data_IF_512942663179
#
_entry.id   IF_512942663179
#
_cell.length_a   1.000
_cell.length_b   1.000
_cell.length_c   1.000
_cell.angle_alpha   90.00
_cell.angle_beta   90.00
_cell.angle_gamma   90.00
#
_symmetry.space_group_name_H-M   'P 1'
#
loop_
_entity.id
_entity.type
_entity.pdbx_description
1 polymer ?
#
# COMPACT_ATOMS: atom_id res chain seq x y z
N UNK A 1 -18.53 19.20 14.45
CA UNK A 1 -17.77 19.30 15.37
C UNK A 1 -16.53 18.72 14.71
N UNK A 2 -15.66 19.25 14.57
CA UNK A 2 -13.94 18.73 13.54
C UNK A 2 -13.50 17.70 14.19
N UNK A 3 -13.20 16.41 13.73
CA UNK A 3 -12.68 15.35 14.57
C UNK A 3 -11.10 16.12 14.55
N UNK A 4 -10.52 16.09 15.52
CA UNK A 4 -9.31 16.78 15.99
C UNK A 4 -8.08 15.68 15.74
N UNK A 5 -8.58 14.23 15.89
CA UNK A 5 -7.62 12.90 16.48
C UNK A 5 -7.85 11.76 15.01
N UNK A 6 -6.41 12.01 14.44
CA UNK A 6 -6.18 10.39 13.42
C UNK A 6 -6.81 9.46 13.89
N UNK A 7 -7.66 8.37 13.17
CA UNK A 7 -8.19 7.39 13.35
C UNK A 7 -7.48 6.22 12.94
N UNK A 8 -7.21 5.36 13.80
CA UNK A 8 -5.98 4.29 13.41
C UNK A 8 -6.67 2.90 13.29
N UNK A 9 -7.04 2.16 12.50
CA UNK A 9 -7.67 1.07 12.55
C UNK A 9 -6.64 -0.20 12.14
N UNK A 10 -6.78 -1.55 12.39
CA UNK A 10 -5.56 -2.65 11.72
C UNK A 10 -7.20 -3.20 11.28
N UNK A 11 -7.07 -3.93 10.34
CA UNK A 11 -7.55 -5.05 9.88
C UNK A 11 -6.77 -6.35 9.78
N UNK A 12 -7.95 -7.25 10.03
CA UNK A 12 -7.76 -8.77 9.86
C UNK A 12 -5.86 -9.28 10.26
N UNK A 13 -5.59 -10.06 9.79
CA UNK A 13 -4.21 -10.26 9.94
C UNK A 13 -2.94 -10.04 9.26
N UNK A 14 -2.01 -9.24 9.77
CA UNK A 14 -1.13 -8.76 8.63
C UNK A 14 -1.14 -6.95 9.08
N UNK A 15 -0.06 -6.67 8.37
CA UNK A 15 0.20 -4.99 8.88
C UNK A 15 -0.83 -4.10 7.61
N UNK A 16 -2.17 -4.73 7.40
CA UNK A 16 -3.02 -3.86 7.14
C UNK A 16 -3.85 -3.07 8.01
N UNK A 17 -3.94 -1.36 7.39
CA UNK A 17 -4.42 -0.89 8.20
C UNK A 17 -5.12 1.09 7.75
N UNK A 18 -6.16 0.78 8.59
CA UNK A 18 -6.46 2.34 8.00
C UNK A 18 -6.61 3.69 9.22
N UNK A 19 -5.88 4.60 8.10
CA UNK A 19 -6.24 6.00 8.77
C UNK A 19 -7.03 7.08 8.52
N UNK A 20 -7.79 7.67 9.20
CA UNK A 20 -8.86 8.50 9.19
C UNK A 20 -8.80 9.77 9.43
N UNK A 21 -7.70 10.97 8.82
CA UNK A 21 -7.54 11.92 8.96
C UNK A 21 -8.78 13.35 9.50
N UNK A 22 -8.39 13.56 10.21
CA UNK A 22 -9.11 14.92 11.08
C UNK A 22 -10.16 15.62 9.93
N UNK A 23 -10.10 15.93 8.98
CA UNK A 23 -10.70 16.21 7.74
C UNK A 23 -11.46 15.13 6.61
N UNK A 24 -11.49 14.13 7.48
CA UNK A 24 -12.25 12.71 7.00
C UNK A 24 -11.27 12.14 5.79
N UNK A 25 -10.29 12.73 5.47
CA UNK A 25 -9.37 11.67 4.47
C UNK A 25 -8.94 10.40 4.85
N UNK A 26 -9.07 9.35 3.83
CA UNK A 26 -9.21 7.86 4.49
C UNK A 26 -7.81 7.19 3.60
N UNK A 27 -6.97 6.90 4.01
CA UNK A 27 -5.41 5.92 3.45
C UNK A 27 -5.74 4.91 4.15
N UNK A 28 -5.57 3.70 3.01
CA UNK A 28 -5.56 2.43 3.25
C UNK A 28 -3.68 2.13 3.15
N UNK A 29 -3.15 1.67 4.25
CA UNK A 29 -2.06 0.67 4.17
C UNK A 29 -2.17 -0.74 3.78
N UNK A 30 -1.47 -1.39 3.20
CA UNK A 30 -0.67 -2.86 2.59
C UNK A 30 -2.33 -3.41 2.54
N UNK A 31 -3.55 -3.07 1.32
CA UNK A 31 -5.02 -3.20 1.70
C UNK A 31 -4.93 -4.51 1.23
N UNK A 32 -4.48 -5.85 2.12
CA UNK A 32 -4.97 -7.31 2.08
C UNK A 32 -6.42 -7.88 3.06
N UNK A 33 -7.61 -8.06 2.08
CA UNK A 33 -8.71 -9.00 2.64
C UNK A 33 -9.04 -9.96 1.93
N UNK A 34 -8.97 -10.31 0.53
CA UNK A 34 -9.02 -11.14 -0.19
C UNK A 34 -8.21 -12.33 0.51
N UNK A 35 -9.16 -13.48 0.85
CA UNK A 35 -7.81 -14.83 1.55
C UNK A 35 -7.33 -14.37 3.06
N UNK A 36 -7.94 -13.79 3.31
CA UNK A 36 -7.26 -12.91 4.68
C UNK A 36 -8.49 -13.01 5.57
N UNK A 37 -10.05 -13.22 5.42
CA UNK A 37 -10.60 -13.44 6.12
C UNK A 37 -10.99 -14.32 7.17
N UNK A 38 -11.45 -14.15 8.00
CA UNK A 38 -11.60 -15.02 9.47
C UNK A 38 -13.31 -13.98 10.34
N UNK A 39 -13.88 -15.15 11.04
CA UNK A 39 -14.66 -15.34 11.89
C UNK A 39 -15.12 -13.72 12.21
N UNK A 40 -15.78 -12.90 12.28
CA UNK A 40 -15.89 -11.85 13.03
C UNK A 40 -15.01 -11.11 12.28
N UNK A 41 -13.99 -10.76 11.29
CA UNK A 41 -12.86 -9.98 11.02
C UNK A 41 -13.33 -9.03 9.45
N UNK A 42 -13.05 -8.14 9.48
CA UNK A 42 -13.47 -6.94 8.43
C UNK A 42 -13.06 -7.75 6.81
N UNK A 43 -14.20 -7.37 5.78
CA UNK A 43 -14.11 -7.75 4.55
C UNK A 43 -13.58 -6.53 3.84
N UNK A 44 -13.45 -6.51 2.17
CA UNK A 44 -12.50 -5.20 1.48
C UNK A 44 -13.80 -4.50 1.36
N UNK A 45 -15.33 -5.07 1.30
CA UNK A 45 -17.10 -4.43 1.42
C UNK A 45 -17.36 -3.71 2.56
N UNK A 46 -16.74 -3.73 3.67
CA UNK A 46 -16.74 -2.95 4.75
C UNK A 46 -16.18 -1.50 4.64
N UNK A 47 -15.00 -1.15 3.71
CA UNK A 47 -14.40 -0.29 3.13
C UNK A 47 -15.35 0.73 2.40
N UNK A 48 -15.50 1.60 3.21
CA UNK A 48 -16.36 2.64 2.79
C UNK A 48 -15.47 4.27 2.14
N UNK A 49 -14.28 4.05 2.17
CA UNK A 49 -13.74 5.09 1.87
C UNK A 49 -12.27 5.24 1.54
N UNK A 50 -11.42 5.02 0.51
CA UNK A 50 -10.16 4.97 0.58
C UNK A 50 -9.76 6.47 -0.60
N UNK A 51 -8.89 7.14 -0.12
CA UNK A 51 -8.83 8.00 -1.14
C UNK A 51 -7.09 8.18 -1.40
N UNK A 52 -6.32 7.37 -0.46
CA UNK A 52 -5.17 7.00 -0.70
C UNK A 52 -4.72 5.79 -0.53
N UNK A 53 -3.87 4.93 -1.12
CA UNK A 53 -3.08 3.70 -1.39
C UNK A 53 -2.07 4.15 -0.80
N UNK A 54 -1.28 3.12 0.35
CA UNK A 54 -0.05 3.02 0.21
C UNK A 54 0.51 1.76 0.45
N UNK A 55 1.58 1.38 0.00
CA UNK A 55 1.91 0.26 -0.30
C UNK A 55 3.55 -0.24 0.08
N UNK A 56 3.82 -0.82 1.35
CA UNK A 56 4.98 -0.77 1.89
C UNK A 56 6.05 -1.61 1.14
N UNK A 57 5.49 -2.46 0.36
CA UNK A 57 5.94 -3.59 -1.05
C UNK A 57 4.88 -4.13 -2.13
N UNK A 58 5.13 -4.53 -2.25
CA UNK A 58 4.33 -5.75 -3.34
C UNK A 58 4.00 -7.14 -3.65
N UNK A 59 4.49 -7.37 -2.13
CA UNK A 59 3.87 -8.62 -2.14
C UNK A 59 2.18 -9.11 -2.12
N UNK A 60 1.69 -10.11 -2.34
CA UNK A 60 0.46 -10.48 -2.53
C UNK A 60 -0.53 -10.25 -0.86
N UNK A 61 0.37 -10.33 -0.24
CA UNK A 61 -0.75 -10.18 1.56
C UNK A 61 -0.64 -8.34 1.70
N UNK A 62 -0.34 -7.57 0.60
CA UNK A 62 0.11 -6.58 0.83
C UNK A 62 -0.94 -5.59 0.20
N UNK A 63 -0.62 -6.33 -1.10
CA UNK A 63 -1.29 -5.39 -2.41
C UNK A 63 -2.68 -5.83 -3.08
N UNK A 64 -2.87 -7.47 -2.79
CA UNK A 64 -4.25 -8.06 -3.21
C UNK A 64 -5.26 -7.28 -3.80
N UNK A 65 -5.92 -6.63 -3.05
CA UNK A 65 -7.06 -5.85 -3.11
C UNK A 65 -7.03 -4.44 -3.59
N UNK A 66 -5.86 -4.03 -4.11
CA UNK A 66 -5.68 -2.69 -4.83
C UNK A 66 -6.09 -1.87 -5.69
N UNK A 67 -6.52 -3.21 -6.76
CA UNK A 67 -7.32 -2.59 -7.77
C UNK A 67 -8.71 -2.59 -7.42
N UNK A 68 -9.50 -3.22 -6.71
CA UNK A 68 -10.69 -3.35 -5.84
C UNK A 68 -10.53 -1.57 -5.56
N UNK A 69 -9.91 -1.48 -4.86
CA UNK A 69 -10.33 0.42 -4.20
C UNK A 69 -9.91 1.04 -5.25
N UNK A 70 -8.17 0.94 -6.30
CA UNK A 70 -9.02 2.02 -7.19
C UNK A 70 -9.81 1.68 -7.68
N UNK A 71 -10.61 0.84 -7.98
CA UNK A 71 -11.99 0.95 -9.26
C UNK A 71 -12.60 1.31 -8.61
N UNK A 72 -13.38 1.42 -7.23
CA UNK A 72 -14.14 2.04 -6.32
C UNK A 72 -14.05 3.18 -5.81
N UNK A 73 -12.75 3.86 -5.69
CA UNK A 73 -12.59 4.87 -4.97
C UNK A 73 -12.20 5.86 -5.77
N UNK A 74 -11.17 5.48 -6.64
CA UNK A 74 -10.87 6.38 -7.54
C UNK A 74 -9.09 6.82 -6.45
N UNK A 75 -8.59 6.03 -5.99
CA UNK A 75 -7.52 6.21 -4.57
C UNK A 75 -6.31 6.43 -5.51
N UNK A 76 -5.47 6.86 -5.00
CA UNK A 76 -4.36 7.75 -5.84
C UNK A 76 -3.00 6.09 -4.43
N UNK A 77 -2.60 5.65 -5.19
CA UNK A 77 -1.56 4.58 -4.82
C UNK A 77 -0.08 4.73 -5.24
N UNK A 78 0.52 5.22 -3.77
CA UNK A 78 1.66 5.34 -3.08
C UNK A 78 2.49 3.84 -3.25
N UNK A 79 3.80 3.72 -4.13
CA UNK A 79 4.29 2.38 -4.38
C UNK A 79 5.68 2.89 -4.71
N UNK A 80 6.88 1.42 -4.05
CA UNK A 80 8.20 1.36 -4.97
C UNK A 80 8.02 1.84 -6.21
N UNK A 81 9.16 2.78 -6.39
CA UNK A 81 9.02 2.99 -7.94
C UNK A 81 9.65 1.69 -8.96
N UNK A 82 10.27 0.88 -8.28
CA UNK A 82 10.54 -0.44 -8.97
C UNK A 82 9.25 -1.30 -8.94
N UNK A 83 8.66 -1.29 -8.51
CA UNK A 83 7.32 -2.08 -8.46
C UNK A 83 5.91 -1.63 -9.05
N UNK A 84 6.25 0.02 -8.90
CA UNK A 84 4.78 1.00 -9.55
C UNK A 84 4.50 0.19 -11.23
N UNK A 85 5.06 -0.21 -12.10
CA UNK A 85 4.70 -0.50 -13.13
C UNK A 85 4.02 -1.82 -13.23
N UNK A 86 4.48 -2.81 -12.80
CA UNK A 86 3.79 -3.72 -12.59
C UNK A 86 2.66 -3.90 -11.97
N UNK A 87 2.70 -3.30 -10.84
CA UNK A 87 1.76 -3.11 -9.73
C UNK A 87 0.53 -2.41 -11.04
N UNK A 88 0.78 -1.51 -11.41
CA UNK A 88 -0.16 -0.84 -12.23
C UNK A 88 -0.61 -1.82 -13.17
N UNK A 89 0.17 -2.52 -13.74
CA UNK A 89 -0.24 -3.16 -14.73
C UNK A 89 -0.99 -4.29 -14.41
N UNK A 90 -0.96 -4.93 -13.54
CA UNK A 90 -1.78 -6.32 -12.29
C UNK A 90 -2.95 -5.85 -12.55
N UNK A 91 -2.67 -4.86 -11.75
CA UNK A 91 -4.23 -4.46 -11.30
C UNK A 91 -4.98 -3.55 -11.90
N UNK A 92 -4.48 -3.45 -13.48
CA UNK A 92 -5.00 -2.77 -14.32
C UNK A 92 -5.39 -0.88 -13.67
N UNK A 93 -4.88 -0.48 -12.80
CA UNK A 93 -4.63 0.82 -12.50
C UNK A 93 -4.42 1.98 -13.29
N UNK A 94 -5.12 2.96 -13.63
CA UNK A 94 -4.86 4.34 -14.27
C UNK A 94 -4.01 4.96 -13.95
N UNK A 95 -2.80 5.30 -14.80
CA UNK A 95 -1.47 5.42 -14.63
C UNK A 95 -1.56 6.98 -13.97
N UNK A 96 -2.85 7.86 -13.87
CA UNK A 96 -2.33 9.16 -13.33
C UNK A 96 -2.87 8.68 -11.42
N UNK A 97 -3.42 7.17 -11.22
CA UNK A 97 -3.67 6.86 -10.07
C UNK A 97 -2.32 6.52 -9.37
N UNK A 98 -1.22 5.78 -10.29
CA UNK A 98 -0.30 5.61 -9.59
C UNK A 98 0.73 6.48 -9.71
N UNK A 99 2.12 6.72 -7.96
CA UNK A 99 3.00 7.43 -8.06
C UNK A 99 3.93 6.67 -7.07
N UNK A 100 4.82 6.43 -8.01
CA UNK A 100 6.02 6.04 -7.72
C UNK A 100 7.24 6.62 -7.06
N UNK A 101 7.72 5.90 -5.71
CA UNK A 101 7.83 6.87 -4.57
C UNK A 101 9.59 6.71 -4.53
N UNK A 102 10.41 6.85 -4.54
CA UNK A 102 12.13 6.34 -3.68
C UNK A 102 12.35 6.57 -2.36
N UNK A 103 12.99 5.96 -1.68
CA UNK A 103 13.73 6.46 0.11
C UNK A 103 13.89 7.73 -0.46
N UNK A 104 13.71 8.62 0.59
CA UNK A 104 14.13 10.02 0.91
C UNK A 104 13.22 10.99 -0.15
N UNK A 105 11.77 10.58 -0.37
CA UNK A 105 11.03 11.22 -1.32
C UNK A 105 9.83 11.71 -0.17
N UNK A 106 9.96 12.92 -0.39
CA UNK A 106 8.30 13.25 0.47
C UNK A 106 7.42 13.99 -0.63
N UNK A 107 5.87 13.84 -0.23
CA UNK A 107 4.92 14.33 -0.71
C UNK A 107 4.35 15.29 -0.16
N UNK A 108 4.35 16.31 -0.53
CA UNK A 108 3.43 17.45 0.29
C UNK A 108 1.72 17.40 -0.53
N UNK A 109 0.27 16.95 0.14
CA UNK A 109 -0.66 16.66 -0.40
C UNK A 109 -1.50 18.06 0.72
N UNK A 110 -3.07 18.28 0.10
CA UNK A 110 -3.31 19.39 0.91
C UNK A 110 -4.01 18.83 1.99
N UNK A 111 -4.17 17.55 2.17
CA UNK A 111 -4.39 16.85 3.84
C UNK A 111 -3.56 16.75 5.08
N UNK A 112 -2.27 16.30 4.02
CA UNK A 112 -0.97 15.74 4.70
C UNK A 112 0.51 15.73 4.15
N UNK A 113 1.33 15.56 4.77
CA UNK A 113 2.63 15.15 4.15
C UNK A 113 2.96 14.05 4.10
N UNK A 114 3.60 13.10 3.43
CA UNK A 114 3.86 11.50 3.38
C UNK A 114 5.29 11.48 3.20
N UNK A 115 6.27 11.17 3.91
CA UNK A 115 7.54 10.86 3.66
C UNK A 115 7.83 9.42 3.35
N UNK A 116 8.89 9.27 3.02
CA UNK A 116 9.33 7.97 2.56
C UNK A 116 10.71 7.24 2.82
N UNK A 117 10.95 6.32 3.84
CA UNK A 117 12.27 6.07 4.12
C UNK A 117 12.82 4.60 3.69
N UNK A 118 14.11 4.57 3.72
CA UNK A 118 14.83 3.05 3.33
C UNK A 118 14.11 2.36 4.09
N UNK A 119 14.40 0.78 4.76
CA UNK A 119 14.01 0.50 5.47
C UNK A 119 15.34 0.37 6.74
N UNK A 120 15.14 0.52 7.30
CA UNK A 120 15.76 0.20 8.64
C UNK A 120 17.37 -0.76 8.72
N UNK A 121 16.79 -2.02 8.31
CA UNK A 121 17.12 -2.94 7.89
C UNK A 121 17.22 -3.74 6.95
N UNK A 122 17.54 -3.99 5.84
CA UNK A 122 17.69 -5.24 4.95
C UNK A 122 17.56 -6.36 5.26
N UNK A 123 16.29 -6.68 5.57
CA UNK A 123 16.03 -7.94 5.70
C UNK A 123 16.62 -8.67 4.78
N UNK A 124 17.28 -9.48 4.52
CA UNK A 124 17.74 -10.79 3.63
C UNK A 124 16.53 -11.38 3.47
N UNK A 125 16.18 -10.91 1.74
CA UNK A 125 14.47 -11.33 2.03
C UNK A 125 14.52 -12.85 1.52
N UNK A 126 14.06 -13.57 2.61
CA UNK A 126 14.28 -14.90 2.56
C UNK A 126 13.64 -15.20 1.30
N UNK A 127 14.37 -16.03 0.59
CA UNK A 127 14.53 -16.10 -0.96
C UNK A 127 12.85 -15.28 -1.42
N UNK A 128 13.08 -14.55 -2.31
CA UNK A 128 11.88 -14.41 -3.18
C UNK A 128 10.76 -15.36 -3.29
N UNK A 129 10.01 -16.02 -2.54
CA UNK A 129 8.66 -16.62 -2.55
C UNK A 129 8.02 -14.83 -3.27
N UNK A 130 9.15 -14.53 -4.30
CA UNK A 130 8.81 -13.01 -5.13
C UNK A 130 7.25 -12.70 -5.41
N UNK A 131 7.03 -12.16 -5.38
CA UNK A 131 5.71 -11.64 -6.01
C UNK A 131 5.50 -12.41 -7.27
N UNK A 132 4.84 -13.73 -6.93
CA UNK A 132 4.68 -14.07 -7.63
C UNK A 132 3.57 -13.84 -9.06
N UNK A 133 3.02 -12.73 -8.65
CA UNK A 133 2.25 -11.82 -9.39
C UNK A 133 2.44 -11.09 -10.26
N UNK A 134 3.44 -10.73 -9.95
CA UNK A 134 4.53 -9.47 -10.18
C UNK A 134 4.57 -9.62 -12.06
N UNK A 135 4.53 -10.88 -12.45
CA UNK A 135 5.21 -10.90 -13.62
C UNK A 135 4.72 -12.49 -13.84
N UNK A 136 3.74 -13.34 -13.40
CA UNK A 136 3.71 -14.34 -13.50
C UNK A 136 4.47 -15.57 -13.34
N UNK A 137 5.64 -15.20 -13.65
CA UNK A 137 6.87 -15.63 -13.67
C UNK A 137 7.62 -15.64 -12.30
N UNK A 138 8.50 -16.88 -11.64
CA UNK A 138 9.06 -16.52 -10.41
C UNK A 138 10.39 -16.27 -10.42
N UNK A 139 10.51 -16.39 -12.02
CA UNK A 139 12.23 -15.86 -12.46
C UNK A 139 12.10 -14.71 -13.26
N UNK A 140 10.77 -13.92 -12.87
CA UNK A 140 10.68 -12.59 -13.67
C UNK A 140 11.82 -11.45 -13.02
N UNK A 141 12.03 -10.97 -13.52
CA UNK A 141 13.68 -9.81 -13.26
C UNK A 141 13.15 -9.09 -12.12
N UNK A 142 12.09 -9.03 -11.20
CA UNK A 142 11.30 -8.94 -10.34
C UNK A 142 11.79 -9.33 -9.23
N UNK A 143 12.49 -10.66 -9.66
CA UNK A 143 13.31 -11.23 -9.00
C UNK A 143 14.44 -10.15 -8.66
N UNK A 144 14.03 -8.62 -8.82
CA UNK A 144 14.67 -7.76 -7.83
C UNK A 144 14.35 -8.02 -6.93
N UNK A 145 16.02 -9.41 -6.61
CA UNK A 145 16.28 -9.73 -5.50
C UNK A 145 15.40 -8.82 -4.48
N UNK A 146 14.49 -9.73 -3.81
CA UNK A 146 13.83 -9.12 -2.66
C UNK A 146 14.71 -7.91 -1.94
N UNK A 147 16.21 -8.05 -2.07
CA UNK A 147 17.11 -6.81 -1.79
C UNK A 147 16.60 -5.05 -2.06
N UNK A 148 14.82 -5.34 -2.47
CA UNK A 148 14.93 -3.55 -3.07
C UNK A 148 14.02 -3.36 -2.63
N UNK A 149 12.85 -4.20 -1.52
CA UNK A 149 11.63 -3.77 -1.10
C UNK A 149 12.40 -2.38 0.19
N UNK A 150 11.48 -1.46 -0.46
CA UNK A 150 11.55 -0.29 0.52
C UNK A 150 10.68 -0.63 1.30
N UNK A 151 10.12 -1.01 2.36
CA UNK A 151 9.19 -0.70 3.45
C UNK A 151 9.42 1.04 3.73
N UNK A 152 7.97 1.81 3.35
CA UNK A 152 8.13 3.12 3.55
C UNK A 152 7.33 3.59 5.01
N UNK A 153 8.11 4.00 6.11
CA UNK A 153 7.39 4.30 7.42
C UNK A 153 7.01 6.11 6.60
N UNK A 154 5.71 6.26 6.79
CA UNK A 154 5.21 7.21 7.08
C UNK A 154 5.20 8.05 8.14
N UNK A 155 5.63 9.33 7.97
CA UNK A 155 5.42 10.16 9.26
C UNK A 155 4.29 11.30 9.13
N UNK A 156 3.49 10.77 9.43
CA UNK A 156 2.36 11.96 9.49
C UNK A 156 3.00 13.26 10.31
N UNK A 157 3.71 14.34 9.73
CA UNK A 157 3.43 15.77 10.67
C UNK A 157 2.04 16.50 10.36
N UNK A 158 1.83 16.61 12.10
CA UNK A 158 0.44 16.96 12.70
C UNK A 158 0.90 18.83 12.84
#
# INVERSE_FOLDING_TARGET
MRRTNVSIRPFNVGCNFQLVLPNGTTILIDPWFTGNEFPGGFTREDITAADYIILTHAHFDHDLDVGYFVQKFNSRVFVGALSALDVLKYHKIPYDNIFPVFPNTKFTLDEFTIEFYPPAKRTPSIGAAGDHRMGGDESAPYGMTPKVFLPCIFSPIF
#
